data_IF_143159471311
#
_entry.id   IF_143159471311
#
_cell.length_a   1.000
_cell.length_b   1.000
_cell.length_c   1.000
_cell.angle_alpha   90.00
_cell.angle_beta   90.00
_cell.angle_gamma   90.00
#
_symmetry.space_group_name_H-M   'P 1'
#
loop_
_entity.id
_entity.type
_entity.pdbx_description
1 polymer ?
#
# COMPACT_ATOMS: atom_id res chain seq x y z
N UNK A 1 -0.71 10.86 3.94
CA UNK A 1 -0.86 9.91 2.79
C UNK A 1 -0.41 9.74 1.77
N UNK A 2 0.68 8.76 1.51
CA UNK A 2 2.09 8.35 0.82
C UNK A 2 1.86 7.72 -0.48
N UNK A 3 2.26 7.84 -1.94
CA UNK A 3 2.44 7.43 -2.91
C UNK A 3 3.31 6.39 -2.79
N UNK A 4 2.79 5.31 -2.80
CA UNK A 4 3.77 3.66 -2.80
C UNK A 4 3.73 2.71 -3.93
N UNK A 5 4.91 2.23 -4.51
CA UNK A 5 4.44 1.40 -5.82
C UNK A 5 4.23 2.33 -6.83
N UNK A 6 3.02 1.62 -7.66
CA UNK A 6 3.57 2.28 -9.41
C UNK A 6 2.87 3.72 -9.66
N UNK A 7 3.94 3.73 -10.02
CA UNK A 7 4.11 5.33 -10.62
C UNK A 7 4.72 5.60 -11.95
N UNK A 8 4.80 7.10 -12.79
CA UNK A 8 5.24 7.09 -14.40
C UNK A 8 6.67 6.18 -14.07
N UNK A 9 7.20 6.65 -15.48
CA UNK A 9 8.58 6.51 -16.19
C UNK A 9 9.70 7.11 -15.25
N UNK A 10 9.55 8.05 -14.64
CA UNK A 10 10.56 9.14 -13.67
C UNK A 10 10.13 8.44 -12.43
N UNK A 11 9.19 7.82 -11.66
CA UNK A 11 9.33 6.87 -10.39
C UNK A 11 10.68 5.71 -10.19
N UNK A 12 11.12 5.91 -9.26
CA UNK A 12 12.36 4.91 -8.56
C UNK A 12 11.32 3.54 -8.11
N UNK A 13 10.48 2.68 -8.72
CA UNK A 13 10.25 2.13 -8.06
C UNK A 13 10.58 1.47 -7.14
N UNK A 14 11.79 1.00 -6.63
CA UNK A 14 12.52 0.23 -5.65
C UNK A 14 12.23 0.92 -4.56
N UNK A 15 12.81 2.49 -4.51
CA UNK A 15 12.07 3.63 -3.40
C UNK A 15 11.29 3.24 -2.79
N UNK A 16 9.57 3.14 -3.89
CA UNK A 16 8.28 3.11 -3.60
C UNK A 16 8.18 1.92 -2.76
N UNK A 17 8.85 0.74 -2.51
CA UNK A 17 8.02 -0.38 -1.34
C UNK A 17 7.83 0.10 -0.43
N UNK A 18 6.70 0.29 0.04
CA UNK A 18 6.39 0.76 1.52
C UNK A 18 6.89 -0.01 2.72
N UNK A 19 7.87 -0.77 2.82
CA UNK A 19 8.63 -1.59 3.47
C UNK A 19 9.64 -0.41 4.28
N UNK A 20 10.33 0.27 3.36
CA UNK A 20 11.33 1.57 3.67
C UNK A 20 10.43 2.48 4.43
N UNK A 21 9.09 2.37 4.99
CA UNK A 21 8.53 3.46 5.48
C UNK A 21 8.92 2.86 7.30
N UNK A 22 9.09 1.75 7.92
CA UNK A 22 8.77 1.13 8.96
C UNK A 22 9.20 1.97 9.88
N UNK A 23 10.54 2.54 10.07
CA UNK A 23 10.92 3.34 10.83
C UNK A 23 10.17 4.57 11.10
N UNK A 24 9.37 5.38 9.96
CA UNK A 24 8.26 6.36 10.04
C UNK A 24 6.96 5.77 10.81
N UNK A 25 6.62 4.92 10.46
CA UNK A 25 5.22 4.61 11.00
C UNK A 25 5.65 3.95 12.57
N UNK A 26 6.83 3.71 12.82
CA UNK A 26 7.13 3.06 14.39
C UNK A 26 7.11 4.61 15.06
N UNK A 27 7.44 5.69 14.30
CA UNK A 27 7.52 7.46 15.29
C UNK A 27 6.34 7.72 14.90
N UNK A 28 5.25 7.49 14.05
CA UNK A 28 4.25 8.46 13.58
C UNK A 28 3.01 8.70 14.62
N UNK A 29 2.89 8.16 15.90
CA UNK A 29 1.80 7.78 16.59
C UNK A 29 0.49 7.40 15.99
N UNK A 30 -0.33 8.19 16.59
CA UNK A 30 -1.85 7.67 16.39
C UNK A 30 -2.11 8.62 15.04
N UNK A 31 -1.23 9.02 14.35
CA UNK A 31 -1.64 10.02 13.18
C UNK A 31 -1.97 8.69 11.63
N UNK A 32 -3.22 9.09 11.40
CA UNK A 32 -3.85 8.53 10.45
C UNK A 32 -2.81 8.49 9.11
N UNK A 33 -2.11 7.23 8.40
CA UNK A 33 -1.26 7.13 7.53
C UNK A 33 -2.15 6.04 6.35
N UNK A 34 -2.36 6.63 4.99
CA UNK A 34 -3.29 6.34 3.79
C UNK A 34 -1.39 5.60 3.39
N UNK A 35 -1.27 4.35 2.27
CA UNK A 35 -0.90 3.91 1.48
C UNK A 35 -1.09 3.57 0.10
N UNK A 36 -1.11 4.51 -1.06
CA UNK A 36 -1.88 4.89 -1.85
C UNK A 36 -1.21 3.90 -3.16
N UNK A 37 -2.33 2.96 -3.55
CA UNK A 37 -2.44 2.23 -5.06
C UNK A 37 -1.71 0.56 -4.76
N UNK A 38 -0.33 0.61 -4.12
CA UNK A 38 0.46 -0.34 -3.46
C UNK A 38 1.06 -1.30 -4.09
N UNK A 39 0.24 -1.47 -5.64
CA UNK A 39 0.81 -2.38 -6.64
C UNK A 39 2.51 -1.96 -7.01
N UNK A 40 2.99 -2.85 -7.00
CA UNK A 40 3.15 -4.46 -6.98
C UNK A 40 3.51 -5.08 -5.77
N UNK A 41 3.78 -3.76 -4.23
CA UNK A 41 3.75 -4.30 -2.93
C UNK A 41 2.67 -3.92 -2.32
N UNK A 42 1.40 -4.76 -2.59
CA UNK A 42 0.20 -4.81 -2.21
C UNK A 42 0.22 -5.33 -1.22
N UNK A 43 0.93 -6.77 -1.36
CA UNK A 43 1.05 -7.59 0.36
C UNK A 43 1.89 -6.83 1.45
N UNK A 44 2.70 -6.39 1.09
CA UNK A 44 4.13 -5.27 2.04
C UNK A 44 2.95 -4.39 3.18
N UNK A 45 2.17 -3.67 1.30
CA UNK A 45 1.38 -2.47 2.50
C UNK A 45 0.13 -3.19 3.23
N UNK A 46 -0.64 -4.83 2.93
CA UNK A 46 -1.12 -5.12 4.10
C UNK A 46 -0.38 -5.69 4.95
N UNK A 47 0.55 -6.23 5.53
CA UNK A 47 1.47 -6.34 6.23
C UNK A 47 1.84 -5.46 7.26
N UNK A 48 2.12 -4.01 6.99
CA UNK A 48 2.19 -2.77 7.43
C UNK A 48 0.64 -2.46 7.89
N UNK A 49 -0.22 -2.47 7.33
CA UNK A 49 -1.66 -2.62 7.38
C UNK A 49 -2.28 -2.84 9.06
N UNK A 50 -2.01 -4.17 8.69
CA UNK A 50 -2.00 -5.30 10.30
C UNK A 50 -1.36 -4.98 11.24
N UNK A 51 -0.02 -5.30 10.82
CA UNK A 51 1.01 -4.76 12.33
C UNK A 51 0.74 -3.52 12.71
N UNK A 52 0.20 -1.50 12.25
CA UNK A 52 -0.47 -0.85 12.98
C UNK A 52 -1.55 0.22 12.63
N UNK A 53 -1.92 0.23 13.72
CA UNK A 53 -3.24 0.69 13.71
C UNK A 53 -3.98 1.55 13.51
N UNK A 54 -3.29 2.41 13.11
CA UNK A 54 -3.36 3.97 12.27
C UNK A 54 -2.73 3.87 10.17
N UNK A 55 -2.83 2.50 10.09
CA UNK A 55 -2.37 2.42 8.63
C UNK A 55 -3.33 1.90 7.64
N UNK A 56 -3.05 2.64 7.00
CA UNK A 56 -4.42 2.13 5.95
C UNK A 56 -3.68 1.84 4.30
N UNK A 57 -4.47 1.28 3.64
CA UNK A 57 -4.05 1.33 2.09
C UNK A 57 -5.01 1.35 1.25
N UNK A 58 -4.87 1.49 0.03
CA UNK A 58 -5.78 1.09 -1.25
C UNK A 58 -4.97 1.09 -2.42
N UNK A 59 -5.82 0.43 -2.79
CA UNK A 59 -4.96 0.08 -4.88
C UNK A 59 -5.82 0.81 -5.81
N UNK A 60 -6.51 2.11 -5.95
CA UNK A 60 -7.21 2.49 -6.77
C UNK A 60 -6.60 3.19 -7.83
N UNK A 61 -5.24 3.57 -8.06
CA UNK A 61 -4.79 3.69 -9.11
C UNK A 61 -4.80 2.54 -9.80
N UNK A 62 -4.14 1.15 -9.49
CA UNK A 62 -3.46 0.09 -9.68
C UNK A 62 -4.24 -1.01 -10.35
N UNK A 63 -5.57 -0.43 -9.58
CA UNK A 63 -7.28 -1.80 -10.62
C UNK A 63 -7.29 -1.22 -11.19
N UNK A 64 -7.47 0.55 -12.07
CA UNK A 64 -7.62 1.10 -13.55
C UNK A 64 -6.28 0.49 -14.43
N UNK A 65 -5.40 0.40 -13.93
CA UNK A 65 -4.00 -0.46 -14.81
C UNK A 65 -4.50 -1.43 -15.24
N UNK A 66 -4.71 -2.23 -14.08
CA UNK A 66 -4.82 -4.00 -14.45
C UNK A 66 -5.73 -4.61 -14.94
N UNK A 67 -6.91 -3.79 -15.25
CA UNK A 67 -7.83 -4.48 -15.78
C UNK A 67 -8.55 -5.40 -15.64
N UNK A 68 -8.63 -6.24 -16.35
CA UNK A 68 -9.43 -7.68 -15.95
C UNK A 68 -8.76 -7.92 -14.82
N UNK A 69 -7.52 -7.65 -14.66
CA UNK A 69 -6.86 -8.68 -13.23
C UNK A 69 -6.61 -8.10 -12.23
N UNK A 70 -7.54 -6.31 -12.23
CA UNK A 70 -8.00 -6.20 -11.10
C UNK A 70 -8.53 -6.94 -9.90
N UNK A 71 -9.16 -7.70 -10.10
CA UNK A 71 -9.98 -8.84 -8.73
C UNK A 71 -8.85 -8.97 -8.30
N UNK A 72 -8.06 -9.50 -9.19
CA UNK A 72 -6.63 -10.52 -8.17
C UNK A 72 -6.28 -9.52 -7.72
N UNK A 73 -5.74 -8.38 -7.63
CA UNK A 73 -5.32 -7.45 -7.10
C UNK A 73 -5.98 -6.90 -5.67
N UNK A 74 -7.68 -7.26 -6.29
CA UNK A 74 -8.32 -6.52 -4.58
C UNK A 74 -8.17 -7.92 -3.94
N UNK A 75 -8.29 -8.80 -4.45
CA UNK A 75 -7.75 -10.39 -3.90
C UNK A 75 -6.81 -10.30 -2.87
N UNK A 76 -5.99 -9.65 -2.91
CA UNK A 76 -4.84 -9.48 -2.41
C UNK A 76 -4.95 -8.39 -1.25
N UNK A 77 -5.66 -7.43 -1.52
CA UNK A 77 -5.16 -5.77 -0.81
C UNK A 77 -5.96 -6.73 0.52
N UNK A 78 -6.81 -7.10 0.39
CA UNK A 78 -7.84 -8.33 1.34
C UNK A 78 -7.57 -9.04 1.82
N UNK A 79 -6.53 -9.69 1.99
CA UNK A 79 -5.96 -10.83 2.17
C UNK A 79 -5.33 -10.73 3.80
N UNK A 80 -4.44 -9.12 4.09
CA UNK A 80 -4.12 -8.68 5.62
C UNK A 80 -4.48 -7.84 6.24
N UNK A 81 -4.63 -6.84 5.11
CA UNK A 81 -5.33 -5.99 5.70
C UNK A 81 -6.74 -5.86 6.27
N UNK A 82 -6.85 -5.64 7.93
CA UNK A 82 -8.02 -4.93 8.19
C UNK A 82 -9.47 -4.36 7.94
N UNK A 83 -10.64 -4.93 8.22
CA UNK A 83 -11.50 -4.58 7.97
C UNK A 83 -12.27 -3.58 8.91
N UNK A 84 -11.52 -3.05 10.00
CA UNK A 84 -11.68 -2.29 10.89
C UNK A 84 -12.06 -0.71 11.18
#
# INVERSE_FOLDING_TARGET
QFHVGFGDRDCDLHAANPVHLLDFLRLSGDTPIMLLHCYPYDREAGYLAQAFNNVYLDGGLSINYLGARSASLIGRLLEMAPFR
#
